data_IF_485961371880
#
_entry.id   IF_485961371880
#
_cell.length_a   1.000
_cell.length_b   1.000
_cell.length_c   1.000
_cell.angle_alpha   90.00
_cell.angle_beta   90.00
_cell.angle_gamma   90.00
#
_symmetry.space_group_name_H-M   'P 1'
#
loop_
_entity.id
_entity.type
_entity.pdbx_description
1 polymer ?
#
# COMPACT_ATOMS: atom_id res chain seq x y z
N UNK A 1 -10.55 -15.23 16.71
CA UNK A 1 -11.10 -16.70 16.51
C UNK A 1 -12.48 -16.23 15.45
N UNK A 2 -13.78 -15.79 16.36
CA UNK A 2 -14.90 -15.56 15.36
C UNK A 2 -14.82 -15.01 14.23
N UNK A 3 -14.45 -13.70 13.98
CA UNK A 3 -14.36 -12.90 12.83
C UNK A 3 -13.30 -13.94 12.06
N UNK A 4 -12.45 -14.86 12.30
CA UNK A 4 -11.75 -15.35 11.21
C UNK A 4 -12.31 -16.65 10.41
N UNK A 5 -13.75 -17.24 11.03
CA UNK A 5 -14.80 -17.93 10.69
C UNK A 5 -15.33 -17.47 9.85
N UNK A 6 -15.91 -16.09 10.06
CA UNK A 6 -17.13 -15.25 9.68
C UNK A 6 -16.44 -15.32 7.94
N UNK A 7 -15.33 -15.08 7.68
CA UNK A 7 -14.46 -13.96 6.95
C UNK A 7 -14.26 -15.29 5.74
N UNK A 8 -13.84 -16.51 6.16
CA UNK A 8 -13.62 -17.54 5.81
C UNK A 8 -14.70 -18.31 4.75
N UNK A 9 -15.75 -17.94 5.48
CA UNK A 9 -17.39 -18.40 5.04
C UNK A 9 -17.72 -16.97 3.90
N UNK A 10 -16.99 -15.93 4.23
CA UNK A 10 -17.46 -14.83 3.76
C UNK A 10 -16.36 -14.91 2.15
N UNK A 11 -15.58 -15.66 2.04
CA UNK A 11 -14.87 -15.81 0.40
C UNK A 11 -15.57 -16.88 -0.27
N UNK A 12 -16.28 -17.81 0.27
CA UNK A 12 -17.08 -18.57 -0.74
C UNK A 12 -18.76 -18.30 -1.24
N UNK A 13 -19.19 -17.23 -0.39
CA UNK A 13 -20.63 -16.94 -0.76
C UNK A 13 -20.56 -15.58 -1.34
N UNK A 14 -20.07 -15.15 -2.17
CA UNK A 14 -20.02 -14.33 -2.80
C UNK A 14 -20.30 -12.52 -2.12
N UNK A 15 -20.07 -12.85 -1.10
CA UNK A 15 -20.47 -11.53 -0.17
C UNK A 15 -18.93 -10.73 0.19
N UNK A 16 -18.04 -10.82 -0.55
CA UNK A 16 -16.69 -10.28 -0.38
C UNK A 16 -16.84 -8.77 -0.54
N UNK A 17 -18.07 -8.43 -1.78
CA UNK A 17 -17.44 -6.67 -1.82
C UNK A 17 -18.78 -6.01 -0.73
N UNK A 18 -19.79 -6.71 -0.20
CA UNK A 18 -21.10 -6.37 0.93
C UNK A 18 -20.05 -5.34 1.96
N UNK A 19 -20.18 -3.76 1.62
CA UNK A 19 -19.92 -2.70 2.63
C UNK A 19 -19.74 -2.75 4.02
N UNK A 20 -21.04 -3.50 4.35
CA UNK A 20 -21.60 -3.07 6.11
C UNK A 20 -21.24 -4.57 6.52
N UNK A 21 -20.44 -5.90 5.85
CA UNK A 21 -19.65 -6.78 6.28
C UNK A 21 -18.08 -6.67 6.12
N UNK A 22 -17.43 -5.72 4.99
CA UNK A 22 -16.41 -4.47 4.76
C UNK A 22 -16.26 -4.39 5.96
N UNK A 23 -17.01 -3.28 6.84
CA UNK A 23 -17.18 -2.22 7.71
C UNK A 23 -16.70 -3.24 9.44
N UNK A 24 -17.80 -3.85 8.94
CA UNK A 24 -17.83 -4.55 10.46
C UNK A 24 -16.30 -5.66 10.94
N UNK A 25 -15.79 -6.57 9.83
CA UNK A 25 -14.79 -7.18 10.04
C UNK A 25 -13.62 -6.44 10.15
N UNK A 26 -13.37 -5.05 9.76
CA UNK A 26 -12.29 -4.18 10.06
C UNK A 26 -12.87 -3.78 11.13
N UNK A 27 -13.67 -3.43 11.72
CA UNK A 27 -13.88 -2.31 12.89
C UNK A 27 -13.61 -3.10 14.24
N UNK A 28 -14.47 -4.15 13.82
CA UNK A 28 -14.64 -4.85 14.84
C UNK A 28 -12.96 -5.65 15.99
N UNK A 29 -11.60 -5.99 14.52
CA UNK A 29 -10.79 -6.02 15.22
C UNK A 29 -9.97 -4.54 15.81
N UNK A 30 -9.77 -3.03 15.22
CA UNK A 30 -9.72 -2.19 15.38
C UNK A 30 -10.22 -1.99 17.22
N UNK A 31 -11.61 -2.38 17.30
CA UNK A 31 -12.09 -1.85 18.63
C UNK A 31 -11.85 -3.17 19.57
N UNK A 32 -11.34 -3.97 19.11
CA UNK A 32 -10.87 -5.13 20.15
C UNK A 32 -9.48 -4.92 20.22
N UNK A 33 -8.79 -4.41 19.51
CA UNK A 33 -7.28 -3.77 20.11
C UNK A 33 -7.33 -2.90 21.05
N UNK A 34 -8.18 -2.10 21.64
CA UNK A 34 -8.73 -1.12 22.69
C UNK A 34 -8.03 0.29 22.38
N UNK A 35 -7.38 0.83 21.01
CA UNK A 35 -7.31 2.18 20.44
C UNK A 35 -8.26 2.77 21.07
N UNK A 36 -7.70 4.39 21.31
CA UNK A 36 -8.80 5.52 21.88
C UNK A 36 -8.94 6.46 20.28
N UNK A 37 -7.77 6.57 19.72
CA UNK A 37 -7.93 7.20 18.26
C UNK A 37 -7.80 5.94 17.48
N UNK A 38 -8.45 5.95 16.07
CA UNK A 38 -8.16 5.13 14.89
C UNK A 38 -8.13 6.03 13.68
N UNK A 39 -7.34 6.03 12.85
CA UNK A 39 -7.27 6.46 11.46
C UNK A 39 -7.49 5.13 10.60
N UNK A 40 -8.07 5.40 9.57
CA UNK A 40 -8.37 4.40 8.22
C UNK A 40 -7.43 4.87 7.15
N UNK A 41 -6.91 4.36 6.20
CA UNK A 41 -6.30 4.56 5.08
C UNK A 41 -7.45 3.13 4.36
N UNK A 42 -8.34 4.42 4.08
CA UNK A 42 -9.17 3.86 2.79
C UNK A 42 -8.89 4.02 1.20
N UNK A 43 -8.29 2.57 0.53
CA UNK A 43 -8.17 2.52 -0.77
C UNK A 43 -8.98 2.37 -1.73
N UNK A 44 -8.79 3.73 -2.81
CA UNK A 44 -9.88 3.32 -4.14
C UNK A 44 -9.13 3.31 -5.42
N UNK A 45 -9.51 2.74 -5.94
CA UNK A 45 -9.38 2.29 -7.35
C UNK A 45 -8.83 0.76 -7.74
N UNK A 46 -8.09 0.69 -9.08
CA UNK A 46 -7.87 -0.81 -9.54
C UNK A 46 -7.63 -1.35 -8.72
N UNK A 47 -6.29 -1.17 -7.49
CA UNK A 47 -5.89 -1.86 -6.79
C UNK A 47 -6.83 -2.11 -5.35
N UNK A 48 -8.13 -1.77 -5.26
CA UNK A 48 -8.74 -1.83 -4.04
C UNK A 48 -9.83 -2.69 -4.34
N UNK A 49 -10.84 -2.77 -2.96
CA UNK A 49 -12.23 -3.49 -3.05
C UNK A 49 -12.74 -2.54 -3.60
N UNK A 50 -12.71 -1.57 -3.00
CA UNK A 50 -13.68 0.25 -3.82
C UNK A 50 -12.91 0.62 -5.15
N UNK A 51 -13.89 0.44 -6.17
CA UNK A 51 -13.37 0.67 -7.68
C UNK A 51 -13.51 2.47 -7.60
N UNK A 52 -14.67 2.90 -6.74
CA UNK A 52 -14.92 4.04 -7.18
C UNK A 52 -14.22 4.91 -5.72
N UNK A 53 -14.32 6.25 -5.52
CA UNK A 53 -14.37 6.98 -4.85
C UNK A 53 -15.67 7.58 -4.11
N UNK A 54 -16.42 7.19 -4.40
CA UNK A 54 -17.91 7.47 -4.20
C UNK A 54 -18.03 6.25 -3.09
N UNK A 55 -18.09 4.71 -3.35
CA UNK A 55 -17.51 3.89 -2.54
C UNK A 55 -16.85 3.98 -1.70
N UNK A 56 -15.85 3.97 -2.14
CA UNK A 56 -14.29 4.44 -0.86
C UNK A 56 -15.09 5.33 0.46
N UNK A 57 -15.93 6.40 -0.11
CA UNK A 57 -16.37 7.71 0.85
C UNK A 57 -17.40 6.76 1.41
N UNK A 58 -18.19 6.00 0.93
CA UNK A 58 -19.57 5.48 1.16
C UNK A 58 -18.86 4.32 2.62
N UNK A 59 -17.85 3.90 2.10
CA UNK A 59 -17.18 2.08 2.92
C UNK A 59 -16.30 3.21 4.57
N UNK A 60 -15.60 4.26 4.15
CA UNK A 60 -15.18 4.95 5.30
C UNK A 60 -16.10 5.89 6.33
N UNK A 61 -17.17 6.31 5.57
CA UNK A 61 -18.06 6.96 6.36
C UNK A 61 -19.01 5.84 7.34
N UNK A 62 -19.12 4.87 6.97
CA UNK A 62 -19.63 3.41 7.43
C UNK A 62 -18.89 3.16 8.93
N UNK A 63 -17.39 2.83 8.63
CA UNK A 63 -16.14 2.59 9.61
C UNK A 63 -16.33 3.48 10.58
N UNK A 64 -16.21 5.11 10.00
CA UNK A 64 -16.01 6.31 10.20
C UNK A 64 -17.23 6.34 12.04
N UNK A 65 -18.19 6.18 11.84
CA UNK A 65 -19.69 6.07 12.37
C UNK A 65 -19.35 5.00 13.17
N UNK A 66 -19.26 3.49 13.14
CA UNK A 66 -18.98 2.61 14.01
C UNK A 66 -17.75 3.37 15.23
N UNK A 67 -17.04 3.47 14.63
CA UNK A 67 -14.99 4.17 15.60
C UNK A 67 -15.95 5.10 16.19
N UNK A 68 -16.63 6.17 16.04
CA UNK A 68 -17.27 7.26 16.83
C UNK A 68 -18.37 6.63 17.56
N UNK A 69 -19.36 6.11 16.89
CA UNK A 69 -20.27 5.54 18.22
C UNK A 69 -19.77 4.40 19.06
N UNK A 70 -18.97 3.73 19.29
CA UNK A 70 -18.29 2.83 19.97
C UNK A 70 -17.16 4.07 21.08
N UNK A 71 -17.45 5.42 21.13
CA UNK A 71 -16.71 5.97 21.68
C UNK A 71 -15.45 6.35 21.46
N UNK A 72 -14.81 6.20 20.06
CA UNK A 72 -13.56 5.95 19.61
C UNK A 72 -13.33 7.84 18.73
N UNK A 73 -12.46 8.36 18.46
CA UNK A 73 -12.30 8.94 18.03
C UNK A 73 -11.83 8.39 16.17
N UNK A 74 -12.77 8.50 15.40
CA UNK A 74 -11.76 8.11 14.05
C UNK A 74 -12.37 8.68 12.83
N UNK A 75 -11.24 8.09 12.12
CA UNK A 75 -10.70 9.51 10.50
C UNK A 75 -10.53 8.30 10.14
N UNK A 76 -10.68 9.04 8.73
CA UNK A 76 -10.51 8.11 7.37
C UNK A 76 -9.87 8.94 6.81
N UNK A 77 -8.88 8.51 5.75
CA UNK A 77 -7.89 9.23 4.33
C UNK A 77 -8.65 8.38 3.41
N UNK A 78 -8.89 8.73 2.17
CA UNK A 78 -9.09 8.05 0.85
C UNK A 78 -7.38 8.68 -0.09
N UNK A 79 -7.26 6.85 -0.18
CA UNK A 79 -6.01 7.32 -0.47
C UNK A 79 -5.83 6.13 -2.24
N UNK A 80 -4.84 7.15 -3.18
CA UNK A 80 -5.16 6.00 -4.43
C UNK A 80 -4.34 4.63 -4.44
N UNK A 81 -6.07 4.07 -5.40
CA UNK A 81 -4.77 2.67 -5.59
C UNK A 81 -4.75 2.14 -6.90
N UNK A 82 -4.93 3.05 -7.53
CA UNK A 82 -5.29 3.07 -9.23
C UNK A 82 -3.35 2.72 -9.70
N UNK A 83 -2.68 3.34 -8.95
CA UNK A 83 -1.05 3.43 -9.04
C UNK A 83 -0.29 2.51 -7.97
N UNK A 84 -0.12 1.48 -7.98
CA UNK A 84 1.33 0.43 -7.00
C UNK A 84 1.75 1.72 -6.05
N UNK A 85 1.91 1.81 -4.48
CA UNK A 85 2.35 2.57 -4.04
C UNK A 85 3.64 2.33 -3.55
N UNK A 86 4.41 3.00 -3.77
CA UNK A 86 5.94 2.72 -3.71
C UNK A 86 6.19 1.95 -5.28
N UNK A 87 7.51 1.62 -4.91
CA UNK A 87 8.17 0.63 -6.50
C UNK A 87 8.26 -0.29 -6.21
N UNK A 88 8.54 -1.35 -4.83
CA UNK A 88 8.25 -2.20 -4.35
C UNK A 88 7.13 -2.94 -4.05
N UNK A 89 6.88 -4.50 -4.84
CA UNK A 89 6.05 -5.30 -4.53
C UNK A 89 6.58 -6.32 -4.52
N UNK A 90 6.25 -6.90 -2.94
CA UNK A 90 7.08 -8.43 -2.55
C UNK A 90 7.81 -8.26 -0.96
N UNK A 91 7.59 -9.02 -0.13
CA UNK A 91 7.90 -9.25 1.55
C UNK A 91 9.55 -8.29 1.55
N UNK A 92 10.40 -8.74 1.23
CA UNK A 92 11.61 -8.72 1.48
C UNK A 92 12.07 -6.99 0.83
N UNK A 93 11.19 -7.34 -0.34
CA UNK A 93 11.42 -5.71 -0.97
C UNK A 93 10.85 -4.67 -0.98
N UNK A 94 9.84 -4.50 -0.10
CA UNK A 94 8.45 -3.63 0.77
C UNK A 94 9.46 -3.18 2.16
N UNK A 95 10.12 -4.43 2.81
CA UNK A 95 10.58 -3.89 3.87
C UNK A 95 11.99 -3.06 3.95
N UNK A 96 12.87 -3.37 2.72
CA UNK A 96 13.93 -2.35 2.26
C UNK A 96 13.34 -0.88 2.23
N UNK A 97 12.56 -1.20 0.89
CA UNK A 97 11.70 0.34 0.75
C UNK A 97 11.39 1.14 1.41
N UNK A 98 10.38 0.47 2.86
CA UNK A 98 9.88 1.14 3.74
C UNK A 98 11.07 1.64 4.79
N UNK A 99 12.36 0.62 5.01
CA UNK A 99 13.57 1.80 5.51
C UNK A 99 14.52 2.55 4.93
N UNK A 100 14.26 2.71 3.62
CA UNK A 100 14.80 3.60 2.84
C UNK A 100 13.81 4.92 2.77
N UNK A 101 12.87 4.48 2.77
CA UNK A 101 11.86 5.81 2.89
C UNK A 101 12.12 6.49 4.27
N UNK A 102 12.12 5.72 5.44
CA UNK A 102 12.12 6.35 6.84
C UNK A 102 13.53 6.82 6.71
N UNK A 103 14.53 6.52 5.86
CA UNK A 103 16.04 6.92 6.08
C UNK A 103 16.16 8.21 4.74
N UNK A 104 14.32 8.68 4.43
CA UNK A 104 14.70 9.99 3.57
C UNK A 104 14.74 9.78 2.04
N UNK A 105 14.99 8.55 1.89
CA UNK A 105 15.34 8.28 0.92
C UNK A 105 14.75 7.19 -0.55
N UNK A 106 13.26 6.83 0.04
CA UNK A 106 12.61 6.06 -0.50
C UNK A 106 11.32 7.09 -1.38
N UNK A 107 10.49 5.93 -2.44
CA UNK A 107 9.45 7.16 -3.29
C UNK A 107 8.89 7.84 -2.66
N UNK A 108 8.77 9.49 -3.09
CA UNK A 108 7.72 10.26 -2.54
C UNK A 108 6.42 10.09 -2.94
N UNK A 109 5.38 9.49 -3.42
CA UNK A 109 4.60 8.85 -3.24
C UNK A 109 4.17 7.79 -1.96
N UNK A 110 4.37 7.14 -1.46
CA UNK A 110 4.88 6.35 -0.12
C UNK A 110 5.08 6.95 1.10
N UNK A 111 6.23 7.94 0.48
CA UNK A 111 6.46 9.26 1.69
C UNK A 111 5.33 10.33 2.39
N UNK A 112 4.40 10.59 1.18
CA UNK A 112 3.57 11.61 1.13
C UNK A 112 2.03 10.98 1.65
N UNK A 113 1.74 9.95 1.09
CA UNK A 113 0.93 9.03 2.25
C UNK A 113 1.17 8.89 3.37
N UNK A 114 2.30 8.46 3.71
CA UNK A 114 2.65 8.02 4.96
C UNK A 114 2.66 9.05 5.98
N UNK A 115 3.45 10.22 5.80
CA UNK A 115 3.18 11.05 6.44
C UNK A 115 1.72 12.19 6.56
N UNK A 116 1.18 11.75 5.53
CA UNK A 116 -0.42 12.20 5.66
C UNK A 116 -1.26 11.78 6.71
N UNK A 117 -1.14 10.01 6.64
CA UNK A 117 -1.80 9.11 7.75
C UNK A 117 -0.80 9.30 9.52
N UNK A 118 0.08 9.96 9.12
CA UNK A 118 0.78 10.49 11.00
C UNK A 118 0.41 11.99 10.85
N UNK A 119 0.66 12.31 9.96
CA UNK A 119 -0.37 13.58 10.28
C UNK A 119 -1.75 13.30 10.95
N UNK A 120 -2.20 13.19 10.47
CA UNK A 120 -3.88 12.79 10.77
C UNK A 120 -4.08 11.97 12.18
N UNK A 121 -2.95 11.08 12.63
CA UNK A 121 -2.79 10.11 13.66
C UNK A 121 -2.41 11.08 14.98
N UNK A 122 -1.49 12.06 14.57
CA UNK A 122 -0.99 13.17 15.68
C UNK A 122 -2.10 13.97 16.19
N UNK A 123 -3.08 14.60 15.29
CA UNK A 123 -4.02 15.71 14.73
C UNK A 123 -5.70 14.88 15.82
N UNK A 124 -5.76 13.67 15.51
CA UNK A 124 -6.74 12.72 15.96
C UNK A 124 -6.42 12.41 17.86
N UNK A 125 -5.14 12.57 17.93
CA UNK A 125 -4.45 12.40 19.67
C UNK A 125 -4.01 14.11 19.98
N UNK A 126 -5.00 15.01 19.45
CA UNK A 126 -4.87 15.97 20.08
C UNK A 126 -3.54 16.94 19.93
N UNK A 127 -2.63 16.86 19.23
CA UNK A 127 -1.45 17.25 18.95
C UNK A 127 -1.14 18.89 18.41
N UNK A 128 -2.09 19.17 17.55
CA UNK A 128 -2.35 20.11 17.04
C UNK A 128 -3.44 20.27 15.71
N UNK A 129 -3.42 20.96 14.50
CA UNK A 129 -3.92 21.17 13.58
C UNK A 129 -3.03 20.20 12.47
N UNK A 130 -3.70 19.83 11.19
CA UNK A 130 -3.24 18.81 10.38
C UNK A 130 -1.87 19.62 9.69
N UNK A 131 -1.66 21.07 9.41
CA UNK A 131 -0.69 21.41 9.08
C UNK A 131 0.51 21.32 9.89
N UNK A 132 0.14 22.21 11.55
CA UNK A 132 1.49 21.51 12.35
C UNK A 132 2.11 19.66 12.60
N UNK A 133 0.69 19.47 12.48
CA UNK A 133 1.13 17.67 12.83
C UNK A 133 1.71 16.89 11.38
N UNK A 134 1.19 17.60 9.89
CA UNK A 134 2.25 17.10 9.20
C UNK A 134 3.71 17.54 9.35
N UNK A 135 4.15 18.68 10.08
CA UNK A 135 5.20 18.97 10.20
C UNK A 135 6.34 18.21 11.24
N UNK A 136 5.39 18.38 12.25
CA UNK A 136 5.75 17.57 13.23
C UNK A 136 6.12 15.86 12.98
N UNK A 137 5.65 14.85 11.81
CA UNK A 137 5.38 13.71 11.16
C UNK A 137 6.69 13.78 10.63
N UNK A 138 6.93 14.99 9.44
CA UNK A 138 7.69 14.82 8.48
C UNK A 138 9.48 15.37 9.36
N UNK A 139 9.29 16.12 10.11
CA UNK A 139 10.47 16.00 10.98
C UNK A 139 11.41 15.00 11.75
N UNK A 140 10.03 13.96 12.07
CA UNK A 140 10.53 12.36 12.34
C UNK A 140 11.32 12.00 11.61
N UNK A 141 11.41 11.86 10.07
CA UNK A 141 11.94 11.42 9.20
C UNK A 141 13.03 12.31 9.29
N UNK A 142 13.35 13.41 9.47
CA UNK A 142 14.64 14.41 8.77
C UNK A 142 15.49 14.19 9.60
N UNK A 143 15.11 13.82 11.61
CA UNK A 143 16.17 13.32 12.53
C UNK A 143 16.13 12.19 12.68
N UNK A 144 15.64 11.26 11.89
CA UNK A 144 16.03 9.79 12.14
C UNK A 144 15.09 9.12 12.95
N UNK A 145 14.34 9.81 14.28
CA UNK A 145 13.18 9.14 15.17
C UNK A 145 12.68 8.32 14.67
N UNK A 146 11.92 8.59 13.56
CA UNK A 146 11.26 7.44 13.16
C UNK A 146 11.91 6.05 12.60
N UNK A 147 12.99 5.82 12.41
CA UNK A 147 14.27 4.92 11.89
C UNK A 147 14.34 4.44 12.96
N UNK A 148 14.96 5.10 14.28
CA UNK A 148 15.13 4.31 15.41
C UNK A 148 14.18 3.91 16.01
N UNK A 149 12.61 4.26 16.36
CA UNK A 149 11.35 3.73 16.73
C UNK A 149 10.83 2.62 15.62
N UNK A 150 10.89 2.52 14.58
CA UNK A 150 11.23 1.45 13.52
C UNK A 150 12.13 0.08 14.03
N UNK A 151 13.36 0.45 14.23
CA UNK A 151 13.87 -0.62 15.06
C UNK A 151 13.77 -1.53 16.27
N UNK A 152 13.00 -0.47 17.04
CA UNK A 152 12.77 -0.57 18.96
C UNK A 152 11.86 -1.29 18.32
N UNK A 153 10.65 -1.27 17.52
CA UNK A 153 9.52 -2.08 17.15
C UNK A 153 9.90 -3.70 17.12
N UNK A 154 10.65 -3.37 16.08
CA UNK A 154 11.42 -4.78 15.49
C UNK A 154 11.74 -5.67 16.64
N UNK A 155 12.53 -4.99 17.20
CA UNK A 155 13.41 -5.80 18.63
C UNK A 155 12.24 -6.28 19.36
N UNK A 156 11.03 -5.45 19.80
CA UNK A 156 10.30 -5.54 20.71
C UNK A 156 8.92 -6.93 20.31
N UNK A 157 8.86 -7.48 19.04
CA UNK A 157 8.23 -8.39 18.41
C UNK A 157 9.40 -9.16 18.11
N UNK A 158 10.55 -9.51 18.83
CA UNK A 158 11.96 -10.27 18.48
C UNK A 158 12.37 -10.94 17.41
N UNK A 159 12.35 -9.51 16.23
CA UNK A 159 12.85 -9.46 15.32
C UNK A 159 14.50 -9.13 15.44
N UNK A 160 15.26 -9.02 14.22
CA UNK A 160 16.60 -8.83 14.62
C UNK A 160 16.53 -7.86 13.94
N UNK A 161 17.00 -6.44 14.31
CA UNK A 161 17.00 -4.93 14.29
C UNK A 161 18.88 -4.71 13.40
N UNK A 162 19.02 -5.96 12.98
CA UNK A 162 20.43 -5.68 12.15
C UNK A 162 20.43 -5.85 10.67
N UNK A 163 19.08 -6.62 10.62
CA UNK A 163 18.18 -6.53 8.63
C UNK A 163 17.98 -5.15 8.60
N UNK A 164 17.34 -4.51 10.00
CA UNK A 164 16.29 -3.04 9.29
C UNK A 164 17.59 -2.05 9.21
N UNK A 165 19.13 -2.30 10.21
CA UNK A 165 20.42 -1.33 10.04
C UNK A 165 21.33 -1.84 8.60
N UNK A 166 21.01 -2.59 8.19
CA UNK A 166 21.43 -3.30 6.99
C UNK A 166 20.55 -4.45 6.03
N UNK A 167 19.68 -3.75 5.20
CA UNK A 167 18.72 -4.20 4.41
C UNK A 167 19.59 -4.95 3.52
N UNK A 168 20.77 -5.16 2.89
CA UNK A 168 21.72 -6.00 2.12
C UNK A 168 21.77 -7.67 2.68
N UNK A 169 21.46 -7.98 4.25
CA UNK A 169 21.55 -9.04 4.87
C UNK A 169 20.28 -9.68 4.19
N UNK A 170 18.89 -8.95 3.92
CA UNK A 170 17.62 -9.48 3.24
C UNK A 170 18.27 -10.26 2.27
N UNK A 171 17.73 -11.96 2.23
CA UNK A 171 17.97 -12.51 1.44
C UNK A 171 17.19 -12.06 -0.02
N UNK A 172 18.01 -12.16 -1.06
CA UNK A 172 18.16 -12.07 -2.48
C UNK A 172 17.69 -13.53 -3.50
N UNK A 173 17.10 -12.43 -3.92
CA UNK A 173 16.38 -13.80 -5.03
C UNK A 173 17.65 -14.02 -5.92
N UNK A 174 17.64 -15.55 -6.43
CA UNK A 174 19.28 -16.06 -7.43
C UNK A 174 18.50 -15.30 -8.22
N UNK A 175 17.32 -15.25 -9.32
CA UNK A 175 17.37 -14.91 -10.58
C UNK A 175 16.54 -13.95 -10.68
N UNK A 176 16.76 -12.78 -11.85
CA UNK A 176 16.06 -11.18 -11.65
C UNK A 176 15.90 -11.25 -13.61
N UNK A 177 14.74 -10.45 -13.90
CA UNK A 177 14.63 -10.65 -15.44
C UNK A 177 13.60 -9.03 -15.41
N UNK A 178 14.30 -8.31 -16.41
CA UNK A 178 13.83 -6.85 -16.49
C UNK A 178 12.49 -7.18 -18.15
N UNK A 179 11.33 -6.66 -17.70
CA UNK A 179 10.35 -6.26 -18.19
C UNK A 179 10.57 -4.81 -19.00
N UNK A 180 9.85 -5.03 -20.16
CA UNK A 180 10.91 -3.06 -21.06
C UNK A 180 9.57 -3.25 -22.01
N UNK A 181 9.47 -1.99 -22.21
CA UNK A 181 8.56 -1.30 -22.88
C UNK A 181 8.63 -1.68 -24.34
N UNK A 182 7.31 -2.15 -25.05
CA UNK A 182 6.91 -2.65 -26.22
C UNK A 182 6.74 -1.96 -27.13
N UNK A 183 6.77 -0.36 -27.00
CA UNK A 183 6.56 1.13 -27.25
C UNK A 183 6.92 2.00 -27.07
N UNK A 184 7.03 3.11 -27.51
CA UNK A 184 7.23 4.56 -27.14
C UNK A 184 5.90 5.06 -26.46
N UNK A 185 6.47 6.05 -25.54
CA UNK A 185 4.69 6.83 -25.12
C UNK A 185 4.66 6.99 -23.54
N UNK A 186 3.69 7.54 -22.86
CA UNK A 186 3.29 7.78 -21.55
C UNK A 186 3.19 6.79 -20.94
N UNK A 187 2.98 5.87 -19.40
CA UNK A 187 2.17 5.52 -18.81
C UNK A 187 0.99 6.19 -18.21
N UNK A 188 -0.08 5.60 -19.16
CA UNK A 188 -1.23 6.39 -19.15
C UNK A 188 -2.28 5.92 -17.75
N UNK A 189 -2.02 4.36 -17.65
CA UNK A 189 -3.02 3.63 -17.04
C UNK A 189 -2.16 2.58 -16.53
N UNK A 190 -2.10 2.45 -15.06
CA UNK A 190 -1.66 0.91 -14.73
C UNK A 190 -3.19 -0.18 -13.84
N UNK A 191 -2.88 -0.79 -13.90
CA UNK A 191 -3.77 -2.15 -13.78
C UNK A 191 -3.10 -2.74 -12.21
N UNK A 192 -3.26 -2.14 -10.95
CA UNK A 192 -2.86 -2.27 -9.84
C UNK A 192 -2.85 -3.62 -9.03
N UNK A 193 -4.28 -4.58 -9.51
CA UNK A 193 -4.24 -5.59 -9.44
C UNK A 193 -3.85 -6.71 -10.04
N UNK A 194 -3.59 -6.24 -11.17
CA UNK A 194 -2.36 -7.29 -12.19
C UNK A 194 -0.78 -7.24 -11.87
N UNK A 195 -0.48 -6.35 -11.28
CA UNK A 195 0.68 -5.72 -10.42
C UNK A 195 0.74 -6.81 -9.76
N UNK A 196 -0.12 -6.62 -8.84
CA UNK A 196 -0.20 -7.75 -7.65
C UNK A 196 0.04 -8.74 -8.32
N UNK A 197 -1.06 -9.53 -8.70
CA UNK A 197 -1.26 -10.89 -9.49
C UNK A 197 0.01 -11.69 -10.02
N UNK A 198 0.82 -10.31 -11.08
CA UNK A 198 2.03 -10.66 -11.54
C UNK A 198 3.04 -10.95 -10.04
N UNK A 199 3.05 -10.42 -9.42
CA UNK A 199 3.71 -10.74 -7.89
C UNK A 199 3.33 -12.39 -7.03
N UNK A 200 2.05 -12.58 -7.15
CA UNK A 200 1.82 -13.75 -7.01
C UNK A 200 2.05 -15.07 -7.73
N UNK A 201 2.54 -14.68 -8.96
CA UNK A 201 3.15 -15.58 -10.26
C UNK A 201 4.23 -15.62 -9.70
N UNK A 202 4.97 -14.95 -9.30
CA UNK A 202 6.46 -14.94 -8.85
C UNK A 202 6.82 -15.56 -7.15
N UNK A 203 5.85 -16.01 -6.93
CA UNK A 203 5.55 -16.85 -5.40
C UNK A 203 6.03 -16.26 -4.23
N UNK A 204 5.62 -14.13 -4.66
CA UNK A 204 6.48 -13.47 -3.39
C UNK A 204 4.33 -13.29 -2.83
N UNK A 205 3.43 -13.97 -2.97
CA UNK A 205 2.35 -13.92 -2.94
C UNK A 205 1.97 -15.26 -2.67
N UNK A 206 0.48 -15.70 -2.12
CA UNK A 206 -0.42 -17.10 -1.68
C UNK A 206 -1.46 -16.80 -2.67
N UNK A 207 -1.64 -17.84 -3.85
CA UNK A 207 -2.77 -18.56 -4.82
C UNK A 207 -3.84 -19.23 -3.90
N UNK A 208 -2.86 -20.13 -2.96
CA UNK A 208 -3.94 -21.34 -2.17
C UNK A 208 -3.19 -21.13 -0.53
N UNK A 209 -3.81 -21.32 0.14
CA UNK A 209 -3.26 -21.61 1.71
C UNK A 209 -1.89 -22.84 2.10
N UNK A 210 -1.91 -23.57 0.85
CA UNK A 210 -0.57 -24.42 1.33
C UNK A 210 0.51 -23.58 0.63
N UNK A 211 0.56 -22.85 -0.43
CA UNK A 211 1.71 -22.16 -1.10
C UNK A 211 2.03 -21.93 0.28
N UNK A 212 3.75 -21.85 -0.01
CA UNK A 212 4.96 -21.13 0.70
C UNK A 212 5.44 -19.84 -0.28
N UNK A 213 4.93 -18.90 0.75
CA UNK A 213 5.76 -17.56 0.18
C UNK A 213 7.41 -17.86 0.20
N UNK A 214 7.85 -17.13 -1.36
CA UNK A 214 9.18 -16.88 -1.31
C UNK A 214 9.34 -15.01 -0.89
N UNK A 215 10.01 -15.10 0.35
CA UNK A 215 10.03 -14.12 0.72
C UNK A 215 11.12 -12.91 0.00
N UNK A 216 12.18 -13.62 -0.83
CA UNK A 216 12.89 -12.81 -1.60
C UNK A 216 12.59 -12.00 -3.19
N UNK A 217 11.26 -13.11 -3.28
CA UNK A 217 10.87 -12.87 -4.55
C UNK A 217 9.91 -11.35 -4.83
N UNK A 218 9.86 -11.19 -5.63
CA UNK A 218 8.74 -9.52 -6.10
C UNK A 218 9.36 -9.20 -7.09
N UNK A 219 8.44 -7.84 -7.38
CA UNK A 219 9.14 -6.62 -8.20
C UNK A 219 9.38 -5.43 -7.72
N UNK A 220 10.39 -4.68 -8.73
CA UNK A 220 10.68 -3.27 -8.74
C UNK A 220 10.19 -3.00 -9.95
N UNK A 221 9.33 -1.77 -9.78
CA UNK A 221 8.96 -0.76 -10.62
C UNK A 221 9.72 0.33 -10.89
N UNK A 222 10.81 0.48 -12.38
CA UNK A 222 11.34 1.51 -12.36
C UNK A 222 10.36 3.19 -13.41
N UNK A 223 9.10 2.37 -14.10
CA UNK A 223 8.25 3.62 -14.37
C UNK A 223 7.19 3.18 -14.04
N UNK A 224 6.21 4.40 -13.55
CA UNK A 224 5.22 4.54 -13.14
C UNK A 224 4.08 4.94 -13.62
N UNK A 225 3.15 5.56 -13.24
CA UNK A 225 2.03 6.54 -13.67
C UNK A 225 2.70 7.83 -14.05
N UNK A 226 2.22 8.14 -15.77
CA UNK A 226 2.81 10.10 -15.64
C UNK A 226 4.28 9.93 -16.14
N UNK A 227 5.14 8.73 -16.19
CA UNK A 227 6.46 8.52 -16.98
C UNK A 227 6.73 8.20 -18.17
N UNK A 228 7.64 9.21 -19.10
CA UNK A 228 7.25 8.59 -20.43
C UNK A 228 8.41 7.50 -20.56
N UNK A 229 8.61 6.67 -21.51
CA UNK A 229 9.11 5.50 -21.48
C UNK A 229 9.43 5.82 -23.20
N UNK A 230 10.87 4.92 -23.79
CA UNK A 230 10.84 4.04 -24.98
C UNK A 230 11.32 3.10 -24.77
N UNK A 231 10.45 2.16 -26.43
CA UNK A 231 10.63 0.90 -26.77
C UNK A 231 11.73 0.30 -26.36
N UNK A 232 12.10 -0.50 -25.57
CA UNK A 232 13.08 -1.24 -25.34
C UNK A 232 13.39 -1.23 -23.55
N UNK A 233 13.14 0.12 -23.13
CA UNK A 233 13.54 0.89 -22.01
C UNK A 233 12.54 -0.05 -20.58
N UNK A 234 13.66 -0.35 -19.48
CA UNK A 234 12.88 -1.22 -17.94
C UNK A 234 11.47 -0.15 -17.91
N UNK A 235 10.68 -0.99 -17.70
CA UNK A 235 9.80 -0.41 -16.67
C UNK A 235 9.52 -1.23 -15.67
N UNK A 236 10.26 -2.28 -15.21
CA UNK A 236 10.73 -2.99 -13.51
C UNK A 236 11.33 -4.12 -14.23
N UNK A 237 11.76 -5.00 -12.97
CA UNK A 237 12.46 -6.05 -12.58
C UNK A 237 11.55 -6.90 -11.81
N UNK A 238 11.62 -8.24 -12.35
CA UNK A 238 10.91 -9.02 -11.61
C UNK A 238 12.13 -9.79 -10.86
N UNK A 239 11.82 -10.87 -9.80
CA UNK A 239 13.22 -11.25 -8.89
C UNK A 239 12.26 -12.72 -8.28
N UNK A 240 12.74 -13.54 -8.22
CA UNK A 240 12.49 -15.14 -8.17
C UNK A 240 13.32 -15.97 -7.95
N UNK A 241 12.85 -16.97 -6.68
CA UNK A 241 14.35 -18.24 -6.90
C UNK A 241 13.83 -19.19 -7.86
N UNK A 242 13.07 -19.11 -9.03
CA UNK A 242 12.82 -20.02 -9.88
C UNK A 242 12.20 -19.29 -11.11
N UNK A 243 13.61 -19.61 -12.14
CA UNK A 243 13.02 -18.52 -13.47
C UNK A 243 12.51 -18.75 -14.47
N UNK A 244 11.54 -19.94 -14.62
CA UNK A 244 10.05 -20.06 -15.09
C UNK A 244 9.46 -19.42 -15.03
N UNK A 245 8.91 -18.63 -13.60
CA UNK A 245 7.92 -17.78 -13.27
C UNK A 245 8.12 -16.63 -14.15
N UNK A 246 9.22 -16.35 -14.76
CA UNK A 246 9.42 -15.02 -15.47
C UNK A 246 8.44 -14.80 -16.45
N UNK A 247 8.41 -15.55 -17.50
CA UNK A 247 7.15 -15.96 -18.57
C UNK A 247 5.81 -15.79 -18.05
N UNK A 248 5.65 -16.05 -17.31
CA UNK A 248 3.90 -15.82 -16.90
C UNK A 248 3.88 -14.35 -16.18
N UNK A 249 4.53 -14.27 -15.04
CA UNK A 249 4.70 -13.18 -14.71
C UNK A 249 5.09 -11.76 -15.21
N UNK A 250 5.57 -12.14 -16.45
CA UNK A 250 6.22 -10.97 -17.19
C UNK A 250 5.33 -10.07 -18.07
N UNK A 251 4.67 -11.53 -18.28
CA UNK A 251 3.58 -11.28 -19.66
C UNK A 251 2.36 -10.76 -18.72
N UNK A 252 1.78 -10.84 -17.54
CA UNK A 252 0.67 -10.36 -16.87
C UNK A 252 1.03 -9.04 -16.29
N UNK A 253 2.08 -8.89 -15.88
CA UNK A 253 2.73 -7.21 -15.70
C UNK A 253 2.69 -6.47 -16.47
N UNK A 254 3.69 -6.94 -18.03
CA UNK A 254 3.26 -5.83 -18.96
C UNK A 254 1.67 -5.39 -19.36
N UNK A 255 1.02 -6.54 -19.57
CA UNK A 255 -0.42 -6.11 -19.73
C UNK A 255 -0.94 -5.31 -18.47
N UNK A 256 -0.82 -5.00 -17.98
CA UNK A 256 -0.84 -4.29 -16.21
C UNK A 256 -1.00 -2.81 -17.04
N UNK A 257 0.62 -2.15 -18.25
CA UNK A 257 0.93 -1.26 -18.46
C UNK A 257 0.19 -0.36 -19.66
N UNK A 258 -0.31 0.59 -19.50
CA UNK A 258 -1.44 1.22 -20.86
C UNK A 258 -0.86 2.11 -21.22
N UNK A 259 0.02 2.60 -22.30
CA UNK A 259 0.47 3.58 -23.06
C UNK A 259 -0.57 4.60 -23.60
N UNK A 260 0.05 6.16 -23.21
CA UNK A 260 -0.83 7.05 -23.93
C UNK A 260 0.70 7.45 -24.84
N UNK A 261 -0.59 8.80 -25.92
CA UNK A 261 0.33 9.47 -26.79
C UNK A 261 1.42 10.84 -26.02
N UNK A 262 0.20 10.95 -24.62
CA UNK A 262 0.68 12.68 -24.87
C UNK A 262 0.32 12.29 -22.70
N UNK A 263 1.14 12.89 -22.15
CA UNK A 263 1.60 12.52 -20.71
C UNK A 263 0.16 12.94 -19.91
N UNK A 264 -0.49 11.87 -18.53
CA UNK A 264 -1.59 11.46 -18.41
C UNK A 264 -1.85 13.38 -17.22
N UNK A 265 -2.73 13.21 -16.86
CA UNK A 265 -3.25 14.36 -15.71
C UNK A 265 -2.55 13.89 -14.43
N UNK A 266 -1.87 14.95 -13.67
CA UNK A 266 -1.39 14.74 -12.73
C UNK A 266 -2.55 13.81 -11.25
N UNK A 267 -2.31 12.66 -10.95
CA UNK A 267 -3.19 11.89 -10.07
C UNK A 267 -2.67 12.66 -8.39
N UNK A 268 -3.85 12.66 -7.70
CA UNK A 268 -3.91 13.34 -6.61
C UNK A 268 -3.99 11.67 -5.59
N UNK A 269 -2.74 11.66 -4.56
CA UNK A 269 -2.63 10.79 -3.72
C UNK A 269 -3.83 10.61 -2.09
N UNK A 270 -4.23 11.55 -2.23
CA UNK A 270 -5.09 11.41 -0.93
C UNK A 270 -6.67 12.55 -1.77
N UNK A 271 -7.71 11.87 -2.01
CA UNK A 271 -8.77 12.29 -2.03
C UNK A 271 -9.72 13.01 -1.57
N UNK A 272 -9.70 12.58 -0.41
CA UNK A 272 -10.72 12.88 0.39
C UNK A 272 -10.06 12.21 2.26
N UNK A 273 -10.96 13.65 3.03
CA UNK A 273 -10.64 13.31 4.59
C UNK A 273 -12.30 12.96 4.95
N UNK A 274 -12.85 11.53 6.21
CA UNK A 274 -13.62 11.73 5.93
C UNK A 274 -14.04 11.32 7.69
N UNK A 275 -14.34 12.14 8.41
CA UNK A 275 -14.39 12.37 10.29
C UNK A 275 -15.79 12.21 10.48
N UNK A 276 -16.29 12.59 11.58
CA UNK A 276 -17.65 12.76 12.99
C UNK A 276 -17.86 13.77 12.31
N UNK A 277 -17.28 15.11 11.42
CA UNK A 277 -17.66 16.21 10.94
C UNK A 277 -18.01 16.39 9.43
N UNK A 278 -18.79 14.95 8.69
CA UNK A 278 -18.50 14.63 7.26
C UNK A 278 -17.17 14.51 6.63
N UNK A 279 -17.54 14.66 5.09
CA UNK A 279 -16.03 14.61 4.01
C UNK A 279 -15.81 15.59 3.54
N UNK A 280 -14.73 16.06 3.37
CA UNK A 280 -13.89 16.35 3.01
C UNK A 280 -13.02 16.38 1.84
N UNK A 281 -13.54 17.18 0.87
CA UNK A 281 -12.62 16.38 -1.02
C UNK A 281 -11.46 17.26 -0.53
N UNK A 282 -10.20 16.92 -1.33
CA UNK A 282 -9.04 17.76 -1.79
C UNK A 282 -9.30 17.98 -3.05
N UNK A 283 -8.91 19.01 -3.48
CA UNK A 283 -8.90 18.93 -5.09
C UNK A 283 -7.36 19.12 -5.56
#
# INVERSE_FOLDING_TARGET
PADKKIYALRDVTATVDSIPLIASSIMSKKLAAGSDGIVLDVKTGSGAFMKTLEDSITLAGKMVAIGNGAGRSCTALITDMDVPLGAAIGNSLEVIEAVETLRGNGPEDLKEVSLRLAAEMLHTAGMGDAGSCYGMAEQTLKDGRAFETFKRMVAAQGGDPSFIENPKQFLKAPYSRKVTALQDGYVGHMDTEGCGIASVLLKAGRSTKEDVIDNSAGIILHKKYGDYVQKGEPLAELFASDETLFEAAGAKLLSSYHFTESAPEKKMLVYARVSRDGTKRFD
#
